data_IF_853251134839
#
_entry.id   IF_853251134839
#
_cell.length_a   1.000
_cell.length_b   1.000
_cell.length_c   1.000
_cell.angle_alpha   90.00
_cell.angle_beta   90.00
_cell.angle_gamma   90.00
#
_symmetry.space_group_name_H-M   'P 1'
#
loop_
_entity.id
_entity.type
_entity.pdbx_description
1 polymer ?
#
# COMPACT_ATOMS: atom_id res chain seq x y z
N UNK A 1 5.70 4.98 -8.16
CA UNK A 1 4.78 5.23 -8.85
C UNK A 1 3.36 5.93 -8.52
N UNK A 2 2.75 6.24 -9.53
CA UNK A 2 1.76 7.64 -9.07
C UNK A 2 0.11 6.65 -8.96
N UNK A 3 -0.36 7.15 -7.91
CA UNK A 3 -1.65 6.74 -7.32
C UNK A 3 -2.55 7.91 -7.83
N UNK A 4 -3.59 7.43 -8.15
CA UNK A 4 -4.81 8.55 -8.32
C UNK A 4 -5.55 8.91 -6.68
N UNK A 5 -6.00 9.67 -6.43
CA UNK A 5 -6.81 10.02 -4.85
C UNK A 5 -8.36 9.88 -5.50
N UNK A 6 -8.38 8.69 -4.52
CA UNK A 6 -10.00 7.83 -4.54
C UNK A 6 -9.55 6.57 -4.98
N UNK A 7 -9.06 6.54 -5.46
CA UNK A 7 -8.73 4.93 -6.08
C UNK A 7 -7.96 3.62 -4.80
N UNK A 8 -8.29 2.81 -5.18
CA UNK A 8 -7.60 1.46 -4.57
C UNK A 8 -6.06 1.27 -4.81
N UNK A 9 -5.31 1.10 -3.60
CA UNK A 9 -4.02 0.61 -3.82
C UNK A 9 -4.15 -0.73 -3.30
N UNK A 10 -3.56 -1.62 -4.32
CA UNK A 10 -3.13 -3.11 -4.09
C UNK A 10 -1.84 -3.59 -4.21
N UNK A 11 -1.09 -3.78 -3.17
CA UNK A 11 0.12 -4.74 -3.12
C UNK A 11 0.50 -6.03 -3.11
N UNK A 12 1.41 -6.69 -3.15
CA UNK A 12 1.32 -7.90 -2.79
C UNK A 12 3.14 -7.65 -2.09
N UNK A 13 3.44 -8.97 -1.13
CA UNK A 13 5.11 -8.72 -0.99
C UNK A 13 5.13 -10.39 -0.85
N UNK A 14 6.00 -10.48 -0.13
CA UNK A 14 6.60 -12.14 0.23
C UNK A 14 7.73 -11.72 1.25
N UNK A 15 7.35 -12.96 2.12
CA UNK A 15 8.33 -13.21 3.14
C UNK A 15 9.32 -14.26 2.77
N UNK A 16 10.61 -14.06 3.23
CA UNK A 16 11.58 -15.37 3.34
C UNK A 16 12.10 -15.84 5.04
N UNK A 17 12.30 -17.41 4.60
CA UNK A 17 13.47 -17.68 5.72
C UNK A 17 14.44 -16.78 6.09
N UNK A 18 14.96 -16.00 7.07
CA UNK A 18 16.13 -15.12 7.19
C UNK A 18 17.35 -15.99 7.08
N UNK A 19 17.46 -17.35 7.35
CA UNK A 19 18.68 -17.96 7.61
C UNK A 19 19.00 -18.61 6.21
N UNK A 20 17.70 -19.34 5.54
CA UNK A 20 18.33 -19.26 3.87
C UNK A 20 17.59 -18.91 2.79
N UNK A 21 17.33 -18.06 2.68
CA UNK A 21 16.42 -17.22 1.85
C UNK A 21 15.55 -17.80 1.30
N UNK A 22 15.17 -18.75 1.09
CA UNK A 22 13.89 -19.27 0.83
C UNK A 22 12.33 -19.52 1.37
N UNK A 23 11.35 -19.26 0.27
CA UNK A 23 9.76 -18.60 1.10
C UNK A 23 9.36 -19.03 2.01
N UNK A 24 9.17 -18.39 2.40
CA UNK A 24 8.57 -18.98 4.05
C UNK A 24 7.40 -18.14 4.64
N UNK A 25 6.18 -19.07 4.96
CA UNK A 25 5.13 -17.88 5.56
C UNK A 25 5.70 -17.57 6.67
N UNK A 26 5.31 -16.66 7.39
CA UNK A 26 5.07 -15.79 8.47
C UNK A 26 4.70 -16.37 9.35
N UNK A 27 5.15 -16.34 10.79
CA UNK A 27 4.70 -16.92 11.82
C UNK A 27 3.36 -16.56 12.42
N UNK A 28 2.96 -14.92 11.95
CA UNK A 28 2.49 -14.38 12.35
C UNK A 28 1.47 -13.57 10.93
N UNK A 29 0.65 -13.24 11.34
CA UNK A 29 0.17 -12.23 9.61
C UNK A 29 0.84 -10.74 9.87
N UNK A 30 2.16 -10.81 8.88
CA UNK A 30 2.64 -9.45 9.20
C UNK A 30 1.28 -8.08 9.12
N UNK A 31 1.99 -7.44 9.64
CA UNK A 31 1.02 -5.77 9.56
C UNK A 31 1.77 -5.02 8.87
N UNK A 32 0.91 -3.84 8.22
CA UNK A 32 1.37 -3.12 7.35
C UNK A 32 1.16 -1.44 7.81
N UNK A 33 1.86 -0.92 7.44
CA UNK A 33 1.86 1.14 7.71
C UNK A 33 1.97 1.51 6.53
N UNK A 34 0.91 2.98 6.52
CA UNK A 34 1.48 3.78 5.14
C UNK A 34 1.60 5.01 6.15
N UNK A 35 3.01 5.63 5.51
CA UNK A 35 3.65 7.22 6.48
C UNK A 35 3.62 8.26 5.09
N UNK A 36 2.97 9.57 5.18
CA UNK A 36 3.39 10.39 4.60
C UNK A 36 5.01 10.11 4.96
N UNK A 37 5.32 10.89 3.53
CA UNK A 37 7.29 10.99 3.81
C UNK A 37 8.00 11.98 4.57
N UNK A 38 6.77 13.19 5.23
CA UNK A 38 7.19 14.02 5.98
C UNK A 38 7.01 13.65 7.57
N UNK A 39 6.42 12.77 7.74
CA UNK A 39 5.59 12.38 9.25
C UNK A 39 6.58 10.92 9.54
N UNK A 40 6.25 10.44 10.83
CA UNK A 40 7.17 9.65 11.24
C UNK A 40 5.73 8.48 11.88
N UNK A 41 3.88 9.36 11.56
CA UNK A 41 3.24 8.48 12.77
C UNK A 41 2.28 7.81 11.07
N UNK A 42 1.48 6.45 11.15
CA UNK A 42 1.05 6.05 10.23
C UNK A 42 -0.02 6.63 10.11
N UNK A 43 -0.41 7.48 8.88
CA UNK A 43 -1.52 7.76 8.20
C UNK A 43 -2.58 6.71 8.21
N UNK A 44 -2.31 5.38 7.89
CA UNK A 44 -3.07 3.92 8.18
C UNK A 44 -2.47 2.46 8.22
N UNK A 45 -3.38 2.17 8.64
CA UNK A 45 -2.82 0.63 9.37
C UNK A 45 -3.44 -0.87 8.26
N UNK A 46 -3.10 -0.92 7.12
CA UNK A 46 -3.98 -1.63 6.11
C UNK A 46 -4.07 -3.12 6.74
N UNK A 47 -4.65 -3.68 6.44
CA UNK A 47 -4.70 -5.31 6.95
C UNK A 47 -3.73 -6.04 5.64
N UNK A 48 -2.64 -7.11 6.14
CA UNK A 48 -2.47 -7.78 5.45
C UNK A 48 -3.37 -9.15 5.34
N UNK A 49 -3.25 -9.88 4.13
CA UNK A 49 -4.10 -11.10 4.00
C UNK A 49 -2.76 -12.19 3.01
N UNK A 50 -2.84 -12.91 4.14
CA UNK A 50 -2.05 -14.12 3.02
C UNK A 50 -2.98 -14.48 1.52
N UNK A 51 -2.20 -14.73 0.59
CA UNK A 51 -2.37 -15.29 -0.57
C UNK A 51 -2.94 -16.78 -0.42
N UNK A 52 -4.61 -16.85 -0.71
CA UNK A 52 -4.41 -18.53 -0.57
C UNK A 52 -3.45 -19.53 -1.17
N UNK A 53 -3.18 -20.59 -0.74
CA UNK A 53 -2.16 -21.97 -1.81
C UNK A 53 -0.87 -20.80 -2.10
N UNK A 54 -0.32 -19.98 -1.80
CA UNK A 54 0.83 -19.31 -2.01
C UNK A 54 1.75 -19.02 -0.83
N UNK A 55 2.67 -20.12 -0.72
CA UNK A 55 3.68 -20.11 1.01
C UNK A 55 4.32 -18.59 0.61
N UNK A 56 4.02 -17.56 1.44
CA UNK A 56 4.75 -17.01 1.64
C UNK A 56 4.46 -15.23 1.50
N UNK A 57 3.37 -15.55 0.44
CA UNK A 57 3.17 -14.40 -0.29
C UNK A 57 2.03 -13.24 0.16
N UNK A 58 1.40 -12.28 0.26
CA UNK A 58 0.95 -11.77 1.18
C UNK A 58 0.21 -10.52 0.13
N UNK A 59 -0.62 -9.69 0.27
CA UNK A 59 -1.31 -9.07 -0.30
C UNK A 59 -1.86 -7.66 0.82
N UNK A 60 -2.16 -6.57 0.48
CA UNK A 60 -2.64 -5.66 1.46
C UNK A 60 -3.54 -4.54 0.11
N UNK A 61 -4.25 -4.00 1.00
CA UNK A 61 -5.17 -3.59 -0.46
C UNK A 61 -6.02 -1.93 0.72
N UNK A 62 -6.11 -0.90 0.51
CA UNK A 62 -6.39 -0.01 0.99
C UNK A 62 -6.73 1.50 0.14
N UNK A 63 -7.72 2.13 -0.06
CA UNK A 63 -8.28 2.93 -0.43
C UNK A 63 -7.52 4.35 -0.20
N UNK A 64 -6.56 5.43 -1.23
CA UNK A 64 -6.16 6.36 -1.23
C UNK A 64 -7.18 7.62 -1.06
N UNK A 65 -7.81 7.69 0.20
CA UNK A 65 -8.99 8.40 -0.01
C UNK A 65 -8.49 9.76 0.72
N UNK A 66 -8.97 11.15 0.68
CA UNK A 66 -8.95 12.24 2.09
C UNK A 66 -9.17 11.96 3.38
N UNK A 67 -10.28 10.94 3.48
CA UNK A 67 -10.39 10.55 5.12
C UNK A 67 -9.64 9.87 5.24
N UNK A 68 -8.70 9.09 4.69
CA UNK A 68 -7.73 8.20 5.15
C UNK A 68 -6.46 9.19 5.47
N UNK A 69 -6.39 10.26 5.20
CA UNK A 69 -5.24 11.16 5.16
C UNK A 69 -4.52 11.66 4.40
N UNK A 70 -4.88 10.92 3.03
CA UNK A 70 -4.38 11.87 1.77
C UNK A 70 -4.92 12.84 0.95
N UNK A 71 -3.21 13.30 0.52
CA UNK A 71 -3.89 14.28 -0.03
C UNK A 71 -2.85 14.68 -1.17
N UNK A 72 -2.97 15.07 -2.65
CA UNK A 72 -2.99 15.13 -3.62
C UNK A 72 -0.93 15.70 -3.70
N UNK A 73 -0.10 15.31 -4.70
CA UNK A 73 1.09 16.28 -4.49
C UNK A 73 2.06 15.61 -3.66
N UNK A 74 1.35 15.04 -2.25
CA UNK A 74 2.09 14.05 -1.26
C UNK A 74 3.23 13.38 -1.84
N UNK A 75 3.98 12.49 -1.20
CA UNK A 75 4.42 11.19 -1.02
C UNK A 75 4.65 10.51 -0.12
N UNK A 76 4.27 8.97 -0.52
CA UNK A 76 3.91 8.14 1.00
C UNK A 76 4.67 7.01 0.85
N UNK A 77 4.90 6.33 1.73
CA UNK A 77 5.63 5.10 2.24
C UNK A 77 4.67 4.19 2.65
N UNK A 78 4.76 2.54 2.24
CA UNK A 78 4.19 1.41 3.18
C UNK A 78 5.25 0.45 3.53
N UNK A 79 5.23 0.49 5.19
CA UNK A 79 6.16 -0.16 5.82
C UNK A 79 5.47 -1.71 5.92
N UNK A 80 5.62 -2.86 5.20
CA UNK A 80 5.40 -4.45 6.14
C UNK A 80 6.16 -4.87 6.99
N UNK A 81 5.85 -5.54 8.57
CA UNK A 81 6.30 -5.82 9.21
C UNK A 81 6.15 -7.55 8.98
N UNK A 82 6.49 -8.28 9.58
CA UNK A 82 6.87 -9.76 9.38
C UNK A 82 7.69 -10.24 10.59
N UNK A 83 7.15 -11.22 11.38
CA UNK A 83 7.71 -12.43 11.91
C UNK A 83 7.92 -13.53 11.37
N UNK A 84 9.34 -14.53 10.80
CA UNK A 84 9.59 -15.60 10.42
C UNK A 84 10.69 -16.37 11.02
N UNK A 85 10.29 -17.63 11.74
CA UNK A 85 10.94 -18.32 12.51
C UNK A 85 11.08 -17.74 13.48
N UNK A 86 10.51 -16.78 14.39
CA UNK A 86 10.66 -15.81 15.37
C UNK A 86 11.88 -14.70 15.16
N UNK A 87 12.24 -13.88 14.00
CA UNK A 87 12.70 -13.40 13.72
C UNK A 87 11.66 -12.47 12.75
N UNK A 88 11.85 -11.22 13.76
CA UNK A 88 10.80 -9.95 13.01
C UNK A 88 11.51 -8.86 12.21
N UNK A 89 11.41 -8.36 10.80
CA UNK A 89 12.01 -7.90 9.97
C UNK A 89 10.77 -6.59 9.44
N UNK A 90 11.30 -5.33 9.17
CA UNK A 90 10.43 -4.66 8.11
C UNK A 90 11.77 -4.30 6.75
N UNK A 91 10.78 -3.90 6.02
CA UNK A 91 10.98 -3.51 4.46
C UNK A 91 9.82 -2.56 3.89
N UNK A 92 10.61 -1.46 3.22
CA UNK A 92 9.39 -0.62 2.54
C UNK A 92 8.67 -1.76 1.43
N UNK A 93 7.78 -1.97 1.01
CA UNK A 93 7.11 -2.80 0.33
C UNK A 93 6.25 -1.50 -1.09
N UNK A 94 6.38 -0.32 -0.39
CA UNK A 94 6.47 0.51 -2.14
C UNK A 94 6.32 2.27 -1.46
N UNK A 95 6.84 2.60 -2.47
CA UNK A 95 6.76 4.09 -2.42
C UNK A 95 5.76 4.85 -3.58
N UNK A 96 5.04 5.86 -3.35
CA UNK A 96 4.29 6.36 -4.25
C UNK A 96 3.65 7.73 -4.04
N UNK A 97 3.48 8.67 -5.30
CA UNK A 97 2.79 10.14 -5.14
C UNK A 97 1.65 9.89 -5.55
N UNK A 98 0.85 11.14 -4.63
CA UNK A 98 -0.74 11.18 -5.19
C UNK A 98 -1.01 12.00 -6.10
N UNK A 99 -1.43 11.58 -7.46
CA UNK A 99 -2.04 13.08 -8.27
C UNK A 99 -3.72 12.82 -8.46
N UNK A 100 -4.14 14.08 -8.79
CA UNK A 100 -5.45 14.02 -9.03
C UNK A 100 -6.01 13.51 -10.00
N UNK A 101 -7.40 12.82 -10.30
CA UNK A 101 -8.01 12.42 -11.64
C UNK A 101 -7.58 12.84 -12.58
N UNK A 102 -7.35 12.63 -13.54
CA UNK A 102 -7.53 13.75 -14.58
C UNK A 102 -9.18 14.07 -14.79
N UNK A 103 -8.81 15.28 -15.82
CA UNK A 103 -10.43 16.23 -15.61
C UNK A 103 -10.88 15.46 -16.74
N UNK A 104 -12.57 15.36 -16.08
CA UNK A 104 -13.10 14.85 -17.22
C UNK A 104 -13.79 15.81 -18.96
N UNK A 105 -13.53 15.18 -19.64
CA UNK A 105 -13.49 16.29 -20.80
C UNK A 105 -15.16 16.50 -20.82
N UNK A 106 -15.03 18.07 -20.18
CA UNK A 106 -16.36 18.87 -20.44
C UNK A 106 -16.80 18.74 -22.11
N UNK A 107 -17.67 17.70 -22.13
CA UNK A 107 -18.51 18.30 -23.92
C UNK A 107 -19.30 19.90 -23.62
N UNK A 108 -18.47 20.56 -24.67
CA UNK A 108 -19.04 21.47 -25.03
C UNK A 108 -20.22 21.84 -24.57
N UNK A 109 -20.58 22.50 -23.87
CA UNK A 109 -22.28 23.16 -23.48
C UNK A 109 -22.50 23.72 -24.73
N UNK A 110 -23.57 22.84 -25.33
CA UNK A 110 -24.47 23.12 -26.25
C UNK A 110 -25.17 23.97 -25.74
N UNK A 111 -25.02 25.52 -26.10
CA UNK A 111 -25.82 26.62 -26.27
C UNK A 111 -27.06 26.31 -27.16
N UNK A 112 -28.26 26.05 -27.03
CA UNK A 112 -29.57 25.90 -27.37
C UNK A 112 -29.82 26.97 -26.97
N UNK A 113 -30.56 28.49 -27.95
CA UNK A 113 -30.82 29.27 -28.13
C UNK A 113 -31.98 29.21 -27.95
#
# INVERSE_FOLDING_TARGET
MDVILGQPVTLDFTTHDPLSGAVSDADIIPSCEVFENQTDIPILTPAATKRTGKTGNYRVTFDATAANGFEIGKSYNVIAEATVNGITAKARIASFTLTSPPLPIRAPAHFEI
#
